data_IF_759982603920
#
_entry.id   IF_759982603920
#
_cell.length_a   1.000
_cell.length_b   1.000
_cell.length_c   1.000
_cell.angle_alpha   90.00
_cell.angle_beta   90.00
_cell.angle_gamma   90.00
#
_symmetry.space_group_name_H-M   'P 1'
#
loop_
_entity.id
_entity.type
_entity.pdbx_description
1 polymer ?
#
# COMPACT_ATOMS: atom_id res chain seq x y z
N UNK A 1 3.28 5.88 -7.44
CA UNK A 1 2.10 5.85 -6.78
C UNK A 1 1.74 5.91 -5.59
N UNK A 2 1.12 7.22 -4.73
CA UNK A 2 1.14 7.68 -3.70
C UNK A 2 -0.33 7.91 -3.26
N UNK A 3 -0.58 7.71 -2.26
CA UNK A 3 -2.36 7.52 -2.02
C UNK A 3 -2.18 7.86 -0.62
N UNK A 4 -2.27 9.31 -0.11
CA UNK A 4 -2.26 9.77 0.98
C UNK A 4 -3.45 9.80 1.77
N UNK A 5 -3.55 10.11 3.23
CA UNK A 5 -5.07 10.19 3.62
C UNK A 5 -5.90 8.64 4.42
N UNK A 6 -4.74 7.88 4.27
CA UNK A 6 -5.64 6.36 4.50
C UNK A 6 -5.41 6.20 5.97
N UNK A 7 -6.84 5.99 6.43
CA UNK A 7 -7.15 5.68 7.50
C UNK A 7 -6.74 3.94 8.15
N UNK A 8 -6.17 3.67 9.34
CA UNK A 8 -5.81 2.50 9.50
C UNK A 8 -6.10 2.60 11.31
N UNK A 9 -6.52 0.69 11.57
CA UNK A 9 -6.57 0.32 13.09
C UNK A 9 -6.01 -0.86 12.83
N UNK A 10 -5.93 -1.26 14.44
CA UNK A 10 -5.41 -2.57 14.66
C UNK A 10 -6.22 -3.22 15.30
N UNK A 11 -6.71 -4.84 15.72
CA UNK A 11 -7.02 -4.76 17.24
C UNK A 11 -6.48 -4.28 18.40
N UNK A 12 -5.56 -4.33 18.71
CA UNK A 12 -5.03 -3.10 19.81
C UNK A 12 -5.17 -2.10 19.56
N UNK A 13 -5.36 -0.95 18.29
CA UNK A 13 -5.25 0.08 18.48
C UNK A 13 -6.75 0.67 17.39
N UNK A 14 -7.38 0.90 17.89
CA UNK A 14 -9.20 0.57 17.47
C UNK A 14 -9.67 2.40 17.32
N UNK A 15 -8.54 3.74 18.20
CA UNK A 15 -8.85 4.77 17.33
C UNK A 15 -8.00 5.00 16.33
N UNK A 16 -8.71 5.49 15.39
CA UNK A 16 -8.29 5.27 14.18
C UNK A 16 -6.92 6.84 13.64
N UNK A 17 -5.99 5.86 13.45
CA UNK A 17 -4.71 6.67 12.71
C UNK A 17 -4.85 7.06 11.26
N UNK A 18 -3.86 7.77 10.99
CA UNK A 18 -3.65 8.13 9.60
C UNK A 18 -2.18 7.89 8.84
N UNK A 19 -2.03 7.28 7.27
CA UNK A 19 -1.00 7.19 6.85
C UNK A 19 -1.07 7.57 5.39
N UNK A 20 0.09 7.06 5.13
CA UNK A 20 0.11 7.23 3.42
C UNK A 20 0.38 5.88 2.41
N UNK A 21 -0.24 5.07 1.80
CA UNK A 21 0.29 4.25 1.08
C UNK A 21 0.91 4.33 -0.41
N UNK A 22 2.32 3.81 -0.38
CA UNK A 22 2.79 3.64 -1.38
C UNK A 22 3.00 2.17 -2.58
N UNK A 23 3.39 1.92 -3.81
CA UNK A 23 3.99 0.82 -4.02
C UNK A 23 5.89 1.09 -4.21
N UNK A 24 5.65 -0.02 -3.18
CA UNK A 24 7.29 0.43 -3.12
C UNK A 24 8.15 -0.64 -4.00
N UNK A 25 7.90 -1.77 -4.50
CA UNK A 25 8.55 -2.61 -5.81
C UNK A 25 7.25 -3.36 -6.33
N UNK A 26 7.40 -3.29 -7.35
CA UNK A 26 6.76 -4.34 -8.44
C UNK A 26 7.42 -5.78 -8.60
N UNK A 27 6.53 -6.87 -8.71
CA UNK A 27 6.41 -8.14 -8.51
C UNK A 27 7.26 -8.29 -10.10
N UNK A 28 8.21 -9.32 -10.33
CA UNK A 28 9.05 -9.46 -11.36
C UNK A 28 8.20 -9.97 -12.83
N UNK A 29 6.40 -10.26 -12.69
CA UNK A 29 5.68 -10.54 -13.67
C UNK A 29 5.24 -9.03 -14.18
N UNK A 30 5.21 -8.41 -13.65
CA UNK A 30 4.59 -6.55 -13.49
C UNK A 30 5.26 -5.80 -14.84
N UNK A 31 6.60 -6.00 -14.94
CA UNK A 31 7.38 -5.73 -16.12
C UNK A 31 7.15 -6.13 -17.08
N UNK A 32 6.75 -5.78 -18.46
CA UNK A 32 7.17 -6.09 -19.51
C UNK A 32 8.43 -6.31 -20.18
N UNK A 33 8.73 -7.66 -20.82
CA UNK A 33 9.93 -7.67 -21.49
C UNK A 33 10.41 -7.42 -22.86
N UNK A 34 9.16 -7.27 -23.55
CA UNK A 34 9.69 -7.25 -25.08
C UNK A 34 8.23 -5.97 -25.25
N UNK A 35 7.58 -5.22 -24.49
CA UNK A 35 6.08 -4.35 -24.86
C UNK A 35 6.69 -3.40 -24.00
N UNK A 36 7.29 -2.37 -25.13
CA UNK A 36 7.92 -1.31 -24.70
C UNK A 36 6.62 0.35 -25.13
N UNK A 37 6.81 1.03 -23.91
CA UNK A 37 5.75 2.41 -24.77
C UNK A 37 6.49 3.50 -24.67
N UNK A 38 7.38 4.21 -25.76
CA UNK A 38 8.36 5.72 -25.36
C UNK A 38 8.98 4.59 -25.04
N UNK A 39 9.54 3.40 -25.44
CA UNK A 39 11.16 3.26 -25.14
C UNK A 39 11.21 2.59 -23.37
N UNK A 40 10.04 2.67 -22.86
CA UNK A 40 10.21 2.30 -21.41
C UNK A 40 8.99 1.02 -21.46
N UNK A 41 9.41 -0.42 -20.75
CA UNK A 41 8.16 -1.63 -20.14
C UNK A 41 6.98 -0.71 -20.22
N UNK A 42 5.99 -1.89 -20.57
CA UNK A 42 4.87 -1.70 -20.28
C UNK A 42 4.43 -2.38 -19.06
N UNK A 43 4.11 -1.27 -17.91
CA UNK A 43 3.13 -2.17 -16.66
C UNK A 43 2.68 -3.81 -17.13
N UNK A 44 2.29 -4.45 -16.71
CA UNK A 44 1.71 -5.80 -16.70
C UNK A 44 0.68 -5.84 -15.44
N UNK A 45 -1.06 -6.49 -15.71
CA UNK A 45 -1.50 -6.88 -14.20
C UNK A 45 -0.28 -7.82 -13.25
N UNK A 46 0.45 -8.51 -13.85
CA UNK A 46 1.00 -9.56 -13.14
C UNK A 46 0.27 -10.14 -12.32
N UNK A 47 0.98 -10.37 -10.93
CA UNK A 47 0.92 -11.15 -9.96
C UNK A 47 0.63 -9.90 -8.51
N UNK A 48 1.26 -9.74 -7.64
CA UNK A 48 1.04 -8.44 -6.74
C UNK A 48 2.25 -7.88 -6.47
N UNK A 49 2.39 -6.20 -6.27
CA UNK A 49 3.66 -5.88 -5.76
C UNK A 49 3.63 -5.64 -4.40
N UNK A 50 4.76 -5.36 -3.61
CA UNK A 50 5.01 -4.87 -2.78
C UNK A 50 4.69 -3.41 -2.43
N UNK A 51 3.34 -3.18 -1.56
CA UNK A 51 3.20 -2.04 -0.80
C UNK A 51 3.94 -1.74 0.80
N UNK A 52 3.93 0.06 0.52
CA UNK A 52 4.60 0.06 2.11
C UNK A 52 3.37 1.25 2.61
N UNK A 53 2.92 1.32 3.77
CA UNK A 53 2.19 2.05 4.66
C UNK A 53 2.92 3.06 5.07
N UNK A 54 3.02 4.31 5.45
CA UNK A 54 3.89 4.79 6.18
C UNK A 54 3.05 5.84 7.55
N UNK A 55 2.96 5.70 8.27
CA UNK A 55 2.16 6.47 9.25
C UNK A 55 2.21 8.05 9.30
N UNK A 56 1.95 8.68 9.18
CA UNK A 56 1.61 10.12 9.38
C UNK A 56 1.02 10.75 10.94
N UNK A 57 -0.18 9.62 11.20
CA UNK A 57 -0.55 9.55 12.54
C UNK A 57 -1.01 8.32 13.42
N UNK A 58 -0.25 7.97 14.41
CA UNK A 58 -0.59 7.13 14.40
C UNK A 58 -2.29 6.75 15.30
N UNK A 59 -2.66 5.41 14.94
CA UNK A 59 -3.90 4.90 15.62
C UNK A 59 -3.14 4.56 17.16
N UNK A 60 -4.69 4.72 17.76
CA UNK A 60 -4.38 5.01 18.83
C UNK A 60 -5.21 3.80 20.02
N UNK A 61 -4.73 3.32 21.07
CA UNK A 61 -5.41 2.04 22.19
C UNK A 61 -6.22 3.25 23.31
N UNK A 62 -7.55 2.59 23.02
CA UNK A 62 -8.24 3.55 24.43
C UNK A 62 -8.10 3.34 25.39
N UNK A 63 -7.76 4.64 26.51
CA UNK A 63 -7.08 4.19 27.71
C UNK A 63 -8.09 3.09 28.54
N UNK A 64 -7.22 2.40 29.21
CA UNK A 64 -7.70 1.21 30.19
C UNK A 64 -8.16 1.61 31.84
N UNK A 65 -7.81 2.89 31.75
CA UNK A 65 -8.22 3.42 32.91
C UNK A 65 -8.04 5.15 32.85
N UNK A 66 -8.49 5.82 34.26
CA UNK A 66 -7.74 7.10 33.59
C UNK A 66 -6.50 7.24 33.38
N UNK A 67 -6.16 7.81 32.11
CA UNK A 67 -4.83 8.04 31.50
C UNK A 67 -5.40 8.18 30.02
N UNK A 68 -4.34 9.02 29.27
CA UNK A 68 -4.17 9.14 28.28
C UNK A 68 -4.22 8.16 27.18
N UNK A 69 -4.89 8.37 25.79
CA UNK A 69 -4.55 7.18 24.76
C UNK A 69 -3.05 6.70 24.71
N UNK A 70 -2.71 5.43 24.02
CA UNK A 70 -1.45 4.94 23.94
C UNK A 70 -0.95 5.10 22.61
N UNK A 71 -0.32 5.70 21.51
CA UNK A 71 -0.47 5.80 20.41
C UNK A 71 0.15 4.18 19.90
N UNK A 72 0.09 3.88 18.94
CA UNK A 72 1.07 2.70 17.92
C UNK A 72 2.52 3.50 17.17
N UNK A 73 3.62 2.68 18.44
CA UNK A 73 4.91 2.84 17.99
C UNK A 73 5.24 2.65 16.88
N UNK A 74 4.28 1.62 15.62
CA UNK A 74 5.12 1.20 14.64
C UNK A 74 5.21 1.96 13.24
N UNK A 75 5.88 2.46 12.99
CA UNK A 75 5.76 4.04 11.86
C UNK A 75 5.82 3.82 10.34
N UNK A 76 5.74 2.26 10.13
CA UNK A 76 5.52 1.61 8.68
C UNK A 76 4.93 0.39 8.78
N UNK A 77 4.03 0.51 8.14
CA UNK A 77 3.66 -1.57 7.54
C UNK A 77 3.97 -2.05 6.47
N UNK A 78 4.18 -2.76 5.74
CA UNK A 78 3.94 -3.90 5.00
C UNK A 78 2.98 -4.32 4.18
N UNK A 79 2.51 -4.21 3.60
CA UNK A 79 1.16 -4.75 2.47
C UNK A 79 1.73 -5.59 1.06
N UNK A 80 0.60 -6.27 0.72
CA UNK A 80 0.57 -6.38 -0.98
C UNK A 80 -0.71 -5.46 -1.82
N UNK A 81 -0.64 -5.55 -3.16
CA UNK A 81 -1.34 -4.81 -3.98
C UNK A 81 -1.30 -5.71 -5.06
N UNK A 82 -2.64 -5.68 -6.18
CA UNK A 82 -2.37 -6.01 -7.38
C UNK A 82 -2.96 -5.14 -8.65
N UNK A 83 -2.79 -4.94 -9.68
CA UNK A 83 -3.47 -3.82 -10.95
C UNK A 83 -4.82 -4.72 -11.25
N UNK A 84 -5.78 -3.74 -11.25
CA UNK A 84 -6.90 -4.05 -12.05
C UNK A 84 -6.82 -3.56 -13.54
N UNK A 85 -6.69 -4.39 -14.63
CA UNK A 85 -7.22 -3.34 -15.52
C UNK A 85 -8.57 -3.59 -16.31
N UNK A 86 -8.77 -2.40 -17.05
CA UNK A 86 -9.80 -2.10 -17.85
C UNK A 86 -10.03 -3.09 -19.54
N UNK A 87 -8.51 -3.57 -19.59
CA UNK A 87 -8.11 -3.91 -20.91
C UNK A 87 -7.80 -5.48 -20.56
N UNK A 88 -9.24 -5.83 -21.86
CA UNK A 88 -8.92 -7.54 -21.43
C UNK A 88 -8.74 -8.25 -22.52
N UNK A 89 -8.06 -7.22 -24.05
CA UNK A 89 -7.98 -7.81 -25.17
C UNK A 89 -6.35 -7.91 -25.59
N UNK A 90 -5.60 -7.03 -25.26
CA UNK A 90 -4.37 -7.18 -25.68
C UNK A 90 -3.79 -7.45 -24.40
N UNK A 91 -2.63 -8.53 -24.84
CA UNK A 91 -1.50 -8.94 -24.01
C UNK A 91 -0.08 -8.49 -24.25
N UNK A 92 0.61 -7.90 -23.31
CA UNK A 92 2.14 -8.19 -22.84
C UNK A 92 3.23 -9.20 -22.84
N UNK A 93 4.24 -9.08 -23.33
CA UNK A 93 5.25 -10.15 -22.85
C UNK A 93 6.57 -9.65 -22.10
#
# INVERSE_FOLDING_TARGET
VIVPGCMYMTPQYSIPGVGTLTIQSLGGNQKAKKNKSGGKPVLLKGSTFTAKFQVMTPAQQPPPAPGPPIPDATPQYSGTGSFITTNLKVKGA
#
